data_IF_864552445629
#
_entry.id   IF_864552445629
#
_cell.length_a   1.000
_cell.length_b   1.000
_cell.length_c   1.000
_cell.angle_alpha   90.00
_cell.angle_beta   90.00
_cell.angle_gamma   90.00
#
_symmetry.space_group_name_H-M   'P 1'
#
loop_
_entity.id
_entity.type
_entity.pdbx_description
1 polymer ?
#
# COMPACT_ATOMS: atom_id res chain seq x y z
N UNK A 1 17.99 -10.08 10.57
CA UNK A 1 17.01 -10.52 9.63
C UNK A 1 16.22 -9.01 8.70
N UNK A 2 17.11 -8.70 7.60
CA UNK A 2 16.12 -7.26 7.57
C UNK A 2 14.98 -7.20 6.61
N UNK A 3 13.69 -6.97 7.21
CA UNK A 3 12.41 -7.05 7.17
C UNK A 3 12.25 -6.11 6.00
N UNK A 4 12.16 -6.62 4.99
CA UNK A 4 12.18 -5.57 3.41
C UNK A 4 10.54 -5.20 3.69
N UNK A 5 10.03 -4.54 4.28
CA UNK A 5 8.80 -3.72 4.65
C UNK A 5 8.16 -4.14 3.04
N UNK A 6 7.69 -4.79 2.60
CA UNK A 6 6.34 -5.06 1.43
C UNK A 6 5.11 -3.60 1.35
N UNK A 7 5.91 -2.32 1.10
CA UNK A 7 5.42 -1.29 0.79
C UNK A 7 4.88 -0.92 -1.20
N UNK A 8 4.06 -0.15 -1.00
CA UNK A 8 3.38 0.16 -2.30
C UNK A 8 3.32 1.75 -2.53
N UNK A 9 3.89 2.38 -3.11
CA UNK A 9 3.60 3.79 -3.34
C UNK A 9 1.87 4.26 -4.08
N UNK A 10 1.18 4.53 -3.48
CA UNK A 10 -0.08 5.03 -3.91
C UNK A 10 -0.79 6.60 -3.91
N UNK A 11 -1.35 6.59 -4.63
CA UNK A 11 -2.13 7.96 -4.77
C UNK A 11 -3.40 8.05 -4.14
N UNK A 12 -3.83 9.04 -2.63
CA UNK A 12 -4.92 9.45 -2.42
C UNK A 12 -5.85 9.61 -3.24
N UNK A 13 -7.21 8.95 -3.15
CA UNK A 13 -7.93 9.40 -4.36
C UNK A 13 -8.88 10.02 -3.07
N UNK A 14 -10.15 10.58 -4.12
CA UNK A 14 -11.28 11.28 -3.59
C UNK A 14 -11.93 10.62 -2.44
N UNK A 15 -11.60 11.68 -1.22
CA UNK A 15 -12.06 10.41 0.13
C UNK A 15 -11.70 9.93 1.06
N UNK A 16 -10.32 10.30 0.40
CA UNK A 16 -9.11 9.68 1.56
C UNK A 16 -8.71 7.74 1.12
N UNK A 17 -9.45 7.57 -0.08
CA UNK A 17 -9.19 6.10 -0.06
C UNK A 17 -8.16 6.04 -1.06
N UNK A 18 -7.13 4.83 -0.93
CA UNK A 18 -5.91 4.60 -1.40
C UNK A 18 -6.55 3.13 -1.72
N UNK A 19 -5.91 2.46 -3.33
CA UNK A 19 -6.42 1.32 -4.05
C UNK A 19 -4.62 0.16 -3.51
N UNK A 20 -5.28 -0.84 -2.90
CA UNK A 20 -4.10 -1.89 -3.08
C UNK A 20 -4.17 -3.00 -4.43
N UNK A 21 -3.26 -2.64 -4.79
CA UNK A 21 -3.15 -2.89 -6.06
C UNK A 21 -2.73 -4.46 -6.08
N UNK A 22 -3.97 -4.95 -7.69
CA UNK A 22 -4.29 -6.09 -7.62
C UNK A 22 -3.42 -7.77 -7.23
N UNK A 23 -1.85 -7.19 -7.28
CA UNK A 23 -0.52 -8.43 -7.15
C UNK A 23 -0.53 -8.25 -5.59
N UNK A 24 -0.63 -7.40 -4.99
CA UNK A 24 -0.38 -7.28 -3.42
C UNK A 24 -1.01 -7.79 -3.02
N UNK A 25 -2.69 -7.47 -3.19
CA UNK A 25 -4.06 -8.31 -2.92
C UNK A 25 -3.53 -9.87 -3.09
N UNK A 26 -3.44 -10.47 -4.32
CA UNK A 26 -2.71 -11.89 -4.54
C UNK A 26 -1.81 -12.65 -3.57
N UNK A 27 -0.79 -11.86 -3.41
CA UNK A 27 0.34 -11.85 -2.70
C UNK A 27 0.32 -12.19 -1.64
N UNK A 28 -0.54 -11.55 -1.04
CA UNK A 28 -1.18 -11.61 0.70
C UNK A 28 -2.70 -12.11 1.01
N UNK A 29 -3.09 -12.62 -0.03
CA UNK A 29 -4.16 -12.84 -0.18
C UNK A 29 -5.45 -12.45 0.89
N UNK A 30 -5.58 -11.03 0.59
CA UNK A 30 -6.22 -9.92 1.13
C UNK A 30 -7.28 -9.96 0.41
N UNK A 31 -9.07 -10.74 0.63
CA UNK A 31 -9.84 -10.49 0.15
C UNK A 31 -11.46 -9.23 1.27
N UNK A 32 -12.07 -9.61 0.45
CA UNK A 32 -13.50 -8.26 0.48
C UNK A 32 -13.31 -8.52 2.21
N UNK A 33 -13.42 -7.85 2.87
CA UNK A 33 -14.11 -7.77 4.16
C UNK A 33 -12.94 -7.99 5.25
N UNK A 34 -11.82 -8.62 4.89
CA UNK A 34 -10.76 -8.48 5.45
C UNK A 34 -10.15 -6.72 5.79
N UNK A 35 -9.60 -6.92 7.80
CA UNK A 35 -8.80 -5.73 8.39
C UNK A 35 -7.62 -5.94 7.55
N UNK A 36 -7.04 -5.06 7.46
CA UNK A 36 -5.96 -5.18 6.84
C UNK A 36 -4.50 -4.11 7.93
N UNK A 37 -3.50 -4.32 8.39
CA UNK A 37 -3.07 -3.14 8.96
C UNK A 37 -2.19 -2.68 8.40
N UNK A 38 -1.67 -1.29 8.02
CA UNK A 38 -0.89 -0.16 7.66
C UNK A 38 0.09 0.30 8.06
N UNK A 39 1.15 -0.33 8.53
CA UNK A 39 2.13 0.43 8.80
C UNK A 39 3.11 1.36 7.67
N UNK A 40 2.89 2.84 8.41
CA UNK A 40 3.56 3.61 8.48
C UNK A 40 3.33 4.35 6.80
N UNK A 41 2.08 4.51 6.54
CA UNK A 41 1.76 5.91 5.92
C UNK A 41 2.31 7.36 5.79
N UNK A 42 3.20 7.55 4.78
CA UNK A 42 3.91 8.79 5.05
C UNK A 42 3.31 9.27 3.52
N UNK A 43 3.41 10.66 3.63
CA UNK A 43 3.52 11.35 1.73
C UNK A 43 5.11 11.04 1.54
N UNK A 44 4.60 10.85 -0.40
CA UNK A 44 5.71 10.90 -0.66
C UNK A 44 5.86 12.36 -1.59
N UNK A 45 6.79 12.82 -1.44
CA UNK A 45 6.80 13.97 -2.75
C UNK A 45 7.39 13.33 -4.07
N UNK A 46 6.20 14.41 -4.86
CA UNK A 46 6.32 13.77 -6.34
C UNK A 46 6.98 14.36 -7.00
N UNK A 47 8.23 13.40 -7.09
CA UNK A 47 9.57 13.50 -7.55
C UNK A 47 10.67 12.30 -7.61
N UNK A 48 10.81 11.70 -6.99
CA UNK A 48 11.72 10.47 -6.61
C UNK A 48 11.11 9.01 -6.93
N UNK A 49 10.76 8.66 -7.81
CA UNK A 49 10.69 7.05 -7.95
C UNK A 49 11.89 6.92 -8.87
N UNK A 50 12.69 6.17 -8.48
CA UNK A 50 13.96 5.76 -9.32
C UNK A 50 13.64 4.31 -9.25
#
# INVERSE_FOLDING_TARGET
>A
MTERKKGFFAQVTKGGKITIPHEIRKLLGIEVGDMVDIPDIQKAEPGRVE
#
